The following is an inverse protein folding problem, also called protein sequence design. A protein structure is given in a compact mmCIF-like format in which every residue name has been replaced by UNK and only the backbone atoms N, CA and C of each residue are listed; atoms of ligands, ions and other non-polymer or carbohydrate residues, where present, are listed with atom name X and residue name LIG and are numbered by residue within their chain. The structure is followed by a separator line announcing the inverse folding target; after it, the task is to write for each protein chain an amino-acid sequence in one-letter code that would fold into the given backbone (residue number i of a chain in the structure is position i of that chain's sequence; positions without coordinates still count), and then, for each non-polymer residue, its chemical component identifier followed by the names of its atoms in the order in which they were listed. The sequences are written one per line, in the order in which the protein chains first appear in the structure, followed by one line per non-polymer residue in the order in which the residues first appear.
data_IF_229043868936
#
_entry.id   IF_229043868936
#
_cell.length_a   1.000
_cell.length_b   1.000
_cell.length_c   1.000
_cell.angle_alpha   90.00
_cell.angle_beta   90.00
_cell.angle_gamma   90.00
#
_symmetry.space_group_name_H-M   'P 1'
#
loop_
_entity.id
_entity.type
_entity.pdbx_description
1 polymer ?
#
# COMPACT_ATOMS: atom_id res chain seq x y z
N UNK A 1 19.04 1.24 1.00
CA UNK A 1 18.02 1.38 0.08
C UNK A 1 16.82 -0.27 0.61
N UNK A 2 17.79 -1.31 1.08
CA UNK A 2 16.63 -2.30 1.25
C UNK A 2 16.04 -1.97 2.39
N UNK A 3 16.84 -0.91 3.57
CA UNK A 3 16.08 -0.81 4.63
C UNK A 3 14.89 -0.06 4.47
N UNK A 4 14.63 0.57 3.66
CA UNK A 4 13.52 1.18 3.65
C UNK A 4 12.16 0.15 3.17
N UNK A 5 12.56 0.15 2.03
CA UNK A 5 11.49 -1.02 1.56
C UNK A 5 11.35 -2.04 2.19
N UNK A 6 12.04 -2.63 3.45
CA UNK A 6 11.47 -3.80 4.59
C UNK A 6 11.07 -2.75 5.81
N UNK A 7 11.05 -1.50 5.89
CA UNK A 7 10.65 -1.16 7.12
C UNK A 7 8.85 -0.66 6.46
N UNK A 8 8.75 -0.72 5.27
CA UNK A 8 7.27 0.04 4.77
C UNK A 8 6.72 -1.73 4.75
N UNK A 9 7.46 -3.23 4.04
CA UNK A 9 6.93 -4.15 4.17
C UNK A 9 6.36 -4.33 5.79
N UNK A 10 7.27 -4.19 6.71
CA UNK A 10 6.75 -4.75 8.25
C UNK A 10 6.07 -3.73 8.71
N UNK A 11 5.66 -2.45 8.46
CA UNK A 11 4.89 -1.55 8.57
C UNK A 11 3.33 -2.49 8.22
N UNK A 12 3.66 -2.12 7.14
CA UNK A 12 2.23 -2.71 6.31
C UNK A 12 1.58 -4.54 6.22
N UNK A 13 2.53 -5.15 6.87
CA UNK A 13 1.85 -6.51 7.13
C UNK A 13 1.51 -6.54 9.15
N UNK A 14 1.77 -5.25 9.34
CA UNK A 14 1.65 -5.30 10.88
C UNK A 14 -0.23 -4.07 10.84
N UNK A 15 -0.35 -3.84 9.78
CA UNK A 15 -1.51 -2.55 9.06
C UNK A 15 -3.11 -3.54 9.16
N UNK A 16 -3.82 -3.01 9.71
CA UNK A 16 -5.40 -3.54 9.50
C UNK A 16 -5.24 -3.60 8.00
N UNK A 17 -4.86 -3.21 7.17
CA UNK A 17 -5.28 -3.38 5.79
C UNK A 17 -5.04 -4.35 5.34
N UNK A 18 -4.72 -5.38 5.99
CA UNK A 18 -3.82 -6.74 5.73
C UNK A 18 -4.68 -7.85 6.00
N UNK A 19 -5.45 -7.93 7.40
CA UNK A 19 -6.28 -8.55 7.52
C UNK A 19 -8.19 -8.31 7.66
N UNK A 20 -8.04 -7.13 7.55
CA UNK A 20 -9.71 -6.35 7.60
C UNK A 20 -9.99 -6.12 6.43
N UNK A 21 -11.37 -6.05 6.36
CA UNK A 21 -11.97 -5.83 4.61
C UNK A 21 -11.94 -3.92 4.72
N UNK A 22 -11.79 -3.45 3.22
CA UNK A 22 -11.80 -2.51 3.34
C UNK A 22 -12.60 -1.42 3.80
N UNK A 23 -14.14 -2.25 3.97
CA UNK A 23 -15.54 -1.33 4.49
C UNK A 23 -15.18 -1.14 6.05
N UNK A 24 -14.66 -1.83 6.41
CA UNK A 24 -13.70 -1.85 7.75
C UNK A 24 -12.72 -1.05 8.51
N UNK A 25 -12.28 -0.20 7.34
CA UNK A 25 -11.15 0.85 7.71
C UNK A 25 -11.63 2.17 8.10
N UNK A 26 -10.85 2.53 8.92
CA UNK A 26 -11.16 4.10 9.31
C UNK A 26 -10.73 4.99 8.37
N UNK A 27 -10.68 6.16 8.11
CA UNK A 27 -10.36 7.06 7.06
C UNK A 27 -9.05 7.12 7.62
N UNK A 28 -8.37 7.46 8.79
CA UNK A 28 -6.99 7.63 8.55
C UNK A 28 -5.82 5.92 8.92
N UNK A 29 -6.72 4.96 9.03
CA UNK A 29 -5.99 3.70 7.84
C UNK A 29 -6.10 3.77 6.87
N UNK A 30 -7.00 3.86 6.20
CA UNK A 30 -6.90 4.05 4.63
C UNK A 30 -5.86 4.95 4.35
N UNK A 31 -5.88 6.30 5.04
CA UNK A 31 -4.61 7.25 4.36
C UNK A 31 -3.39 6.77 4.67
N UNK A 32 -3.19 6.10 6.00
CA UNK A 32 -1.62 5.23 5.95
C UNK A 32 -1.07 4.44 5.29
N UNK A 33 -2.66 3.53 4.59
CA UNK A 33 -2.16 2.64 4.11
C UNK A 33 -2.02 2.82 2.65
N UNK A 34 -2.97 3.83 2.22
CA UNK A 34 -2.58 4.37 1.04
C UNK A 34 -0.65 5.00 0.80
N UNK A 35 -0.81 5.98 1.64
CA UNK A 35 0.72 6.03 1.96
C UNK A 35 2.00 5.26 1.79
N UNK A 36 1.71 3.97 2.41
CA UNK A 36 3.10 3.12 2.79
C UNK A 36 2.92 2.05 1.52
N UNK A 37 1.71 2.16 0.81
CA UNK A 37 1.59 1.28 -0.63
C UNK A 37 2.12 1.75 -1.93
N UNK A 38 1.89 3.47 -1.62
CA UNK A 38 2.46 4.17 -2.88
C UNK A 38 4.07 4.11 -2.57
N UNK A 39 4.55 4.23 -1.26
CA UNK A 39 5.86 4.05 -1.23
C UNK A 39 6.65 3.34 -1.72
N UNK A 40 5.85 1.59 -1.42
CA UNK A 40 6.28 0.49 -1.82
C UNK A 40 7.02 0.54 -3.14
N UNK A 41 5.52 1.07 -3.85
CA UNK A 41 5.25 0.91 -5.39
C UNK A 41 6.57 1.67 -5.70
N UNK A 42 6.76 2.75 -5.42
CA UNK A 42 7.77 4.02 -5.90
C UNK A 42 9.05 3.40 -5.71
N UNK A 43 9.76 2.85 -4.25
CA UNK A 43 10.73 2.25 -3.91
C UNK A 43 11.27 1.18 -5.38
N UNK A 44 9.95 0.33 -5.50
CA UNK A 44 10.26 -0.85 -6.40
C UNK A 44 10.42 -0.39 -8.02
N UNK A 45 9.91 0.49 -8.37
CA UNK A 45 9.91 0.78 -9.50
C UNK A 45 11.51 2.10 -9.92
N UNK A 46 11.90 2.47 -8.56
CA UNK A 46 13.28 3.25 -8.50
C UNK A 46 14.62 2.00 -8.18
N UNK A 47 14.36 0.91 -7.56
CA UNK A 47 15.07 0.44 -7.18
C UNK A 47 15.26 -0.62 -8.08
N UNK A 48 14.44 -2.19 -8.31
CA UNK A 48 14.79 -3.43 -9.31
C UNK A 48 13.13 -3.49 -9.31
N UNK A 49 12.87 -4.11 -10.24
CA UNK A 49 11.36 -4.90 -10.63
C UNK A 49 12.21 -6.28 -9.45
N UNK A 50 12.97 -6.61 -9.19
CA UNK A 50 13.30 -7.95 -8.86
C UNK A 50 12.34 -8.31 -7.22
N UNK A 51 12.41 -6.61 -6.75
CA UNK A 51 11.21 -6.57 -5.49
C UNK A 51 10.15 -6.80 -5.35
N UNK A 52 9.58 -6.67 -6.67
CA UNK A 52 8.04 -7.06 -6.64
C UNK A 52 7.61 -7.46 -7.79
N UNK A 53 7.01 -8.69 -8.38
CA UNK A 53 6.80 -9.22 -9.16
C UNK A 53 5.97 -8.17 -10.18
N UNK A 54 5.78 -8.42 -11.33
CA UNK A 54 4.66 -7.12 -11.75
C UNK A 54 3.21 -7.50 -11.91
N UNK A 55 2.81 -8.90 -11.50
CA UNK A 55 1.71 -8.84 -11.30
C UNK A 55 1.23 -8.40 -9.71
N UNK A 56 2.12 -8.51 -8.40
CA UNK A 56 1.70 -7.85 -7.40
C UNK A 56 1.95 -5.99 -7.60
N UNK A 57 2.41 -5.99 -8.76
CA UNK A 57 2.63 -3.92 -8.93
C UNK A 57 1.48 -3.62 -8.95
N UNK A 58 0.64 -4.86 -10.18
CA UNK A 58 -0.48 -4.53 -10.54
C UNK A 58 -1.55 -4.65 -9.73
N UNK A 59 -1.58 -5.46 -8.85
CA UNK A 59 -2.46 -5.64 -7.76
C UNK A 59 -2.27 -4.52 -6.64
N UNK A 60 -1.49 -4.41 -6.37
CA UNK A 60 -1.42 -2.71 -5.74
C UNK A 60 -1.54 -1.24 -6.24
N UNK A 61 -1.31 -1.28 -7.26
CA UNK A 61 -2.08 -0.05 -7.68
C UNK A 61 -3.36 -0.34 -8.04
N UNK A 62 -4.23 -1.35 -8.28
CA UNK A 62 -5.44 -1.57 -8.20
C UNK A 62 -5.61 -1.06 -6.76
N UNK A 63 -5.35 -1.88 -5.58
CA UNK A 63 -5.92 -1.41 -4.58
C UNK A 63 -5.79 0.00 -3.78
N UNK A 64 -4.75 0.49 -4.61
CA UNK A 64 -4.08 2.11 -4.50
C UNK A 64 -5.80 2.82 -4.70
N UNK A 65 -6.03 2.35 -6.12
CA UNK A 65 -7.48 2.80 -6.53
C UNK A 65 -8.45 2.84 -5.82
N UNK A 66 -8.73 1.75 -4.83
CA UNK A 66 -10.27 1.60 -4.54
C UNK A 66 -9.96 2.36 -2.85
N UNK A 67 -8.79 2.49 -2.16
CA UNK A 67 -8.49 3.13 -1.03
C UNK A 67 -8.41 4.62 -1.58
N UNK A 68 -7.68 5.01 -2.53
CA UNK A 68 -8.48 6.47 -2.82
C UNK A 68 -9.85 7.22 -2.96
N UNK A 69 -10.28 5.92 -3.68
CA UNK A 69 -11.74 6.30 -3.81
C UNK A 69 -12.38 6.62 -2.22
N UNK A 70 -12.47 5.29 -1.70
CA UNK A 70 -12.88 5.21 -0.43
C UNK A 70 -12.34 6.87 0.81
N UNK A 71 -11.08 7.08 0.50
CA UNK A 71 -10.98 8.27 0.94
C UNK A 71 -11.52 9.25 0.37
N UNK A 72 -11.94 9.65 -0.98
CA UNK A 72 -12.45 10.34 -1.68
C UNK A 72 -14.20 10.46 -1.26
N UNK A 73 -14.20 9.39 -0.63
CA UNK A 73 -15.98 9.11 -0.17
C UNK A 73 -16.18 9.40 0.99
N UNK A 74 -14.91 9.75 1.83
CA UNK A 74 -15.13 9.94 3.25
C UNK A 74 -15.37 11.07 3.65
N UNK A 75 -14.94 11.68 2.32
CA UNK A 75 -15.10 13.67 2.75
C UNK A 75 -16.76 13.78 2.56
#
# INVERSE_FOLDING_TARGET
MYGDFNRIVVQLTQHPVMYKPLSDLTYTECELAYALIRELIDLSIEGDYTLLDYIQMVRLEYYLGELSCKISCSR
#
